data_IF_609407750224
#
_entry.id   IF_609407750224
#
_cell.length_a   1.000
_cell.length_b   1.000
_cell.length_c   1.000
_cell.angle_alpha   90.00
_cell.angle_beta   90.00
_cell.angle_gamma   90.00
#
_symmetry.space_group_name_H-M   'P 1'
#
loop_
_entity.id
_entity.type
_entity.pdbx_description
1 polymer ?
#
# COMPACT_ATOMS: atom_id res chain seq x y z
N UNK A 1 6.39 14.74 34.30
CA UNK A 1 5.59 13.88 33.16
C UNK A 1 6.11 13.72 31.72
N UNK A 2 6.54 13.21 31.38
CA UNK A 2 7.32 13.48 29.89
C UNK A 2 6.33 12.94 28.85
N UNK A 3 5.77 13.13 27.99
CA UNK A 3 4.83 13.09 26.66
C UNK A 3 5.50 12.49 26.08
N UNK A 4 5.73 10.95 25.95
CA UNK A 4 5.96 10.17 24.84
C UNK A 4 5.54 10.53 23.27
N UNK A 5 6.76 11.07 22.52
CA UNK A 5 6.32 11.24 21.79
C UNK A 5 6.41 9.64 20.79
N UNK A 6 4.78 9.36 20.38
CA UNK A 6 4.49 8.34 19.64
C UNK A 6 5.54 8.29 18.48
N UNK A 7 6.44 8.06 17.95
CA UNK A 7 6.96 7.99 16.72
C UNK A 7 6.22 6.92 16.17
N UNK A 8 6.15 7.79 14.88
CA UNK A 8 5.07 7.57 13.95
C UNK A 8 6.33 6.40 13.34
N UNK A 9 5.61 4.94 12.92
CA UNK A 9 5.84 4.28 12.85
C UNK A 9 5.89 4.32 11.28
N UNK A 10 7.09 4.63 10.71
CA UNK A 10 7.09 4.11 9.76
C UNK A 10 6.63 2.96 8.41
N UNK A 11 6.03 2.60 8.12
CA UNK A 11 5.52 1.37 7.66
C UNK A 11 6.74 0.89 7.25
N UNK A 12 7.01 -0.52 7.25
CA UNK A 12 8.01 -1.60 6.56
C UNK A 12 7.60 -1.22 5.35
N UNK A 13 8.49 -1.07 4.10
CA UNK A 13 8.65 -1.15 3.11
C UNK A 13 7.75 -2.52 2.81
N UNK A 14 6.56 -2.62 1.33
CA UNK A 14 6.37 -3.70 1.08
C UNK A 14 7.83 -4.00 0.21
N UNK A 15 7.84 -5.84 0.60
CA UNK A 15 8.88 -6.17 0.04
C UNK A 15 8.10 -7.14 -1.20
N UNK A 16 7.67 -6.43 -2.22
CA UNK A 16 7.39 -7.01 -3.24
C UNK A 16 8.39 -7.71 -4.30
N UNK A 17 7.83 -9.20 -3.71
CA UNK A 17 9.07 -10.24 -4.85
C UNK A 17 7.99 -10.62 -5.65
N UNK A 18 8.69 -10.08 -7.05
CA UNK A 18 7.83 -10.41 -8.18
C UNK A 18 8.79 -11.21 -8.78
N UNK A 19 7.97 -12.58 -9.54
CA UNK A 19 8.55 -14.00 -9.80
C UNK A 19 9.52 -14.12 -11.04
N UNK A 20 9.34 -12.84 -11.97
CA UNK A 20 10.34 -12.75 -12.79
C UNK A 20 10.94 -11.14 -13.36
N UNK A 21 12.25 -10.86 -13.89
CA UNK A 21 11.95 -9.94 -14.25
C UNK A 21 11.50 -8.80 -15.43
N UNK A 22 11.22 -9.52 -16.07
CA UNK A 22 9.62 -9.53 -16.95
C UNK A 22 8.49 -8.86 -16.20
N UNK A 23 7.93 -9.37 -15.66
CA UNK A 23 6.92 -9.08 -14.55
C UNK A 23 7.27 -7.95 -13.50
N UNK A 24 8.46 -7.78 -13.24
CA UNK A 24 8.89 -6.34 -12.70
C UNK A 24 9.06 -5.59 -13.57
N UNK A 25 9.45 -5.35 -14.75
CA UNK A 25 9.61 -4.48 -15.35
C UNK A 25 7.94 -3.94 -16.20
N UNK A 26 7.48 -5.12 -16.63
CA UNK A 26 5.76 -4.63 -16.58
C UNK A 26 5.17 -3.61 -15.36
N UNK A 27 5.43 -4.46 -14.08
CA UNK A 27 4.50 -3.76 -13.05
C UNK A 27 5.67 -2.36 -12.31
N UNK A 28 6.87 -2.67 -12.69
CA UNK A 28 7.41 -0.37 -12.58
C UNK A 28 6.75 0.64 -13.87
N UNK A 29 6.98 -0.24 -14.61
CA UNK A 29 5.89 0.96 -16.32
C UNK A 29 4.63 1.05 -15.56
N UNK A 30 3.69 0.05 -15.29
CA UNK A 30 2.53 0.45 -14.40
C UNK A 30 2.20 1.29 -13.32
N UNK A 31 3.36 1.00 -12.54
CA UNK A 31 3.57 1.98 -11.36
C UNK A 31 3.43 3.48 -12.22
N UNK A 32 4.71 3.49 -12.93
CA UNK A 32 5.09 4.54 -13.44
C UNK A 32 3.46 5.44 -13.99
N UNK A 33 2.93 4.32 -15.00
CA UNK A 33 1.63 5.56 -15.58
C UNK A 33 0.56 6.09 -14.92
N UNK A 34 0.59 5.45 -13.62
CA UNK A 34 -0.08 5.56 -12.70
C UNK A 34 0.13 6.69 -11.71
N UNK A 35 1.14 7.28 -11.53
CA UNK A 35 2.62 8.31 -10.95
C UNK A 35 2.22 7.75 -9.53
N UNK A 36 2.65 6.59 -9.30
CA UNK A 36 2.52 6.42 -7.90
C UNK A 36 4.15 5.08 -7.75
N UNK A 37 4.73 5.16 -6.61
CA UNK A 37 5.21 4.55 -6.02
C UNK A 37 5.01 2.57 -6.08
N UNK A 38 5.96 2.15 -6.27
CA UNK A 38 6.25 0.54 -6.06
C UNK A 38 4.90 -0.06 -4.88
N UNK A 39 5.50 0.79 -3.45
CA UNK A 39 4.21 0.27 -2.46
C UNK A 39 3.21 0.95 -2.28
N UNK A 40 2.89 2.13 -3.21
CA UNK A 40 1.67 3.10 -2.88
C UNK A 40 0.74 2.03 -3.79
N UNK A 41 1.02 1.48 -5.00
CA UNK A 41 0.67 0.65 -5.90
C UNK A 41 0.07 -0.92 -5.48
N UNK A 42 1.18 -1.05 -4.61
CA UNK A 42 1.11 -2.47 -4.00
C UNK A 42 -0.19 -2.28 -2.40
N UNK A 43 -0.05 -1.77 -2.09
CA UNK A 43 -1.21 -1.07 -1.07
C UNK A 43 -2.21 -0.80 -1.63
N UNK A 44 -2.81 -0.58 -2.75
CA UNK A 44 -3.81 -0.07 -3.31
C UNK A 44 -4.49 -1.54 -3.95
N UNK A 45 -3.75 -2.05 -4.70
CA UNK A 45 -3.83 -3.14 -5.19
C UNK A 45 -4.45 -4.55 -3.97
N UNK A 46 -3.74 -4.65 -2.88
CA UNK A 46 -3.56 -5.39 -1.98
C UNK A 46 -5.46 -5.28 -0.94
N UNK A 47 -5.47 -3.40 -0.54
CA UNK A 47 -6.45 -3.39 -0.40
C UNK A 47 -8.01 -3.27 -1.44
N UNK A 48 -7.86 -3.19 -2.44
CA UNK A 48 -8.92 -3.31 -3.55
C UNK A 48 -9.34 -5.26 -3.42
N UNK A 49 -8.46 -6.02 -3.40
CA UNK A 49 -8.60 -7.43 -3.78
C UNK A 49 -8.92 -7.97 -2.63
N UNK A 50 -8.60 -7.32 -1.34
CA UNK A 50 -9.22 -7.80 0.09
C UNK A 50 -10.24 -7.33 0.34
N UNK A 51 -10.59 -6.51 -0.29
CA UNK A 51 -12.56 -5.72 -0.24
C UNK A 51 -13.33 -6.35 -1.06
N UNK A 52 -12.73 -6.42 -2.45
CA UNK A 52 -13.83 -7.55 -3.49
C UNK A 52 -13.75 -9.10 -2.75
N UNK A 53 -12.69 -9.41 -2.12
CA UNK A 53 -13.05 -10.59 -1.03
C UNK A 53 -13.39 -10.93 -0.24
N UNK A 54 -14.23 -10.06 0.11
CA UNK A 54 -14.76 -9.21 1.60
C UNK A 54 -14.08 -9.56 3.14
N UNK A 55 -12.84 -9.61 2.75
CA UNK A 55 -11.80 -9.51 4.13
C UNK A 55 -11.43 -8.16 4.77
N UNK A 56 -11.94 -6.74 4.12
CA UNK A 56 -11.82 -5.71 4.61
C UNK A 56 -12.83 -4.96 4.18
N UNK A 57 -14.06 -4.58 5.18
CA UNK A 57 -14.61 -4.05 4.96
C UNK A 57 -15.08 -2.45 4.92
N UNK A 58 -15.36 -1.94 4.28
CA UNK A 58 -15.63 -0.43 3.44
C UNK A 58 -15.43 0.52 4.27
N UNK A 59 -16.04 0.26 5.62
CA UNK A 59 -15.54 1.13 6.51
C UNK A 59 -14.27 1.47 6.84
N UNK A 60 -12.88 1.15 6.33
CA UNK A 60 -11.75 0.99 6.29
C UNK A 60 -11.15 2.73 5.78
N UNK A 61 -11.62 3.04 4.81
CA UNK A 61 -11.43 4.01 4.06
C UNK A 61 -11.57 5.37 4.77
N UNK A 62 -12.78 5.55 5.76
CA UNK A 62 -12.87 6.73 6.41
C UNK A 62 -12.12 6.74 7.26
N UNK A 63 -10.76 6.00 7.89
CA UNK A 63 -10.19 6.27 9.22
C UNK A 63 -8.57 7.11 8.36
N UNK A 64 -8.43 6.81 6.92
CA UNK A 64 -7.40 7.56 5.96
C UNK A 64 -7.51 9.04 5.62
N UNK A 65 -9.18 9.33 6.02
CA UNK A 65 -9.45 10.75 5.61
C UNK A 65 -10.02 11.76 6.47
N UNK A 66 -9.61 11.49 7.94
CA UNK A 66 -9.81 12.48 8.79
C UNK A 66 -8.44 12.94 9.44
N UNK A 67 -8.34 13.63 8.23
CA UNK A 67 -7.66 15.03 8.92
C UNK A 67 -8.60 16.46 8.42
#
# INVERSE_FOLDING_TARGET
MSVRAKTTQRAKPFLVRLPSSHIRQAYEQYCLDNMRSLDAQSAMLITKELQASGYLSSEFQRINHKD
#
